data_IF_503353637677
#
_entry.id   IF_503353637677
#
_cell.length_a   1.000
_cell.length_b   1.000
_cell.length_c   1.000
_cell.angle_alpha   90.00
_cell.angle_beta   90.00
_cell.angle_gamma   90.00
#
_symmetry.space_group_name_H-M   'P 1'
#
loop_
_entity.id
_entity.type
_entity.pdbx_description
1 polymer ?
#
# COMPACT_ATOMS: atom_id res chain seq x y z
N UNK A 1 -12.91 10.90 28.36
CA UNK A 1 -12.84 9.61 27.52
C UNK A 1 -12.70 8.13 28.23
N UNK A 2 -13.23 7.23 27.91
CA UNK A 2 -12.69 5.76 28.37
C UNK A 2 -11.51 6.03 27.81
N UNK A 3 -9.69 5.36 28.61
CA UNK A 3 -8.62 5.81 28.41
C UNK A 3 -8.77 4.27 27.11
N UNK A 4 -8.18 4.19 25.95
CA UNK A 4 -7.81 3.42 25.17
C UNK A 4 -6.87 2.57 26.05
N UNK A 5 -7.02 1.18 26.54
CA UNK A 5 -5.45 0.12 26.93
C UNK A 5 -5.07 -0.26 25.70
N UNK A 6 -4.08 -0.64 26.14
CA UNK A 6 -2.74 -1.32 25.52
C UNK A 6 -3.31 -2.66 24.62
N UNK A 7 -3.89 -3.26 25.59
CA UNK A 7 -4.90 -4.35 25.41
C UNK A 7 -5.70 -4.17 24.05
N UNK A 8 -6.62 -3.37 23.92
CA UNK A 8 -7.36 -2.97 23.01
C UNK A 8 -7.04 -2.35 22.11
N UNK A 9 -5.52 -1.46 21.90
CA UNK A 9 -4.97 -1.15 20.82
C UNK A 9 -4.33 -2.31 19.70
N UNK A 10 -3.93 -3.66 20.81
CA UNK A 10 -3.08 -4.16 19.84
C UNK A 10 -4.09 -5.41 19.21
N UNK A 11 -5.94 -5.68 19.91
CA UNK A 11 -6.30 -5.82 19.79
C UNK A 11 -7.04 -6.24 17.85
N UNK A 12 -7.18 -4.56 17.98
CA UNK A 12 -7.55 -3.58 16.75
C UNK A 12 -6.68 -3.99 15.75
N UNK A 13 -4.96 -3.54 15.83
CA UNK A 13 -3.91 -4.10 14.80
C UNK A 13 -4.26 -5.56 14.83
N UNK A 14 -4.23 -6.37 15.13
CA UNK A 14 -4.10 -7.60 14.78
C UNK A 14 -5.53 -8.20 14.00
N UNK A 15 -6.73 -7.18 14.54
CA UNK A 15 -7.91 -8.02 13.84
C UNK A 15 -7.62 -8.11 11.94
N UNK A 16 -7.69 -9.02 11.41
CA UNK A 16 -7.52 -9.16 10.62
C UNK A 16 -8.93 -9.33 9.45
N UNK A 17 -9.90 -8.52 9.99
CA UNK A 17 -11.41 -8.12 9.45
C UNK A 17 -11.34 -6.43 9.39
N UNK A 18 -10.19 -6.05 9.29
CA UNK A 18 -9.98 -4.62 9.45
C UNK A 18 -9.75 -4.40 7.86
N UNK A 19 -10.40 -3.81 7.07
CA UNK A 19 -9.65 -3.37 5.61
C UNK A 19 -9.37 -1.73 5.71
N UNK A 20 -7.73 -1.80 6.21
CA UNK A 20 -7.25 -0.65 6.57
C UNK A 20 -6.91 0.12 5.12
N UNK A 21 -6.45 -0.54 4.13
CA UNK A 21 -6.55 0.17 2.85
C UNK A 21 -8.03 0.94 2.55
N UNK A 22 -9.24 0.56 2.05
CA UNK A 22 -10.68 1.03 2.85
C UNK A 22 -10.50 2.59 3.65
N UNK A 23 -9.78 1.74 4.68
CA UNK A 23 -9.81 3.19 5.67
C UNK A 23 -9.24 4.23 5.48
N UNK A 24 -8.33 4.18 4.76
CA UNK A 24 -7.32 5.09 4.27
C UNK A 24 -7.54 5.87 3.23
N UNK A 25 -8.43 5.48 2.58
CA UNK A 25 -8.79 5.54 1.20
C UNK A 25 -9.80 6.32 1.50
N UNK A 26 -11.17 6.02 2.25
CA UNK A 26 -12.22 7.24 2.95
C UNK A 26 -11.91 8.03 3.85
N UNK A 27 -10.54 7.85 4.61
CA UNK A 27 -10.16 9.39 5.17
C UNK A 27 -9.48 10.34 4.31
N UNK A 28 -8.87 9.82 3.35
CA UNK A 28 -8.30 10.74 2.21
C UNK A 28 -9.59 11.58 1.34
N UNK A 29 -10.61 11.03 0.93
CA UNK A 29 -11.75 11.09 0.05
C UNK A 29 -12.38 12.47 1.25
N UNK A 30 -12.26 12.32 2.31
CA UNK A 30 -13.30 12.93 3.27
C UNK A 30 -12.23 14.35 3.66
N UNK A 31 -10.85 14.31 3.95
CA UNK A 31 -10.04 15.33 3.61
C UNK A 31 -9.73 15.96 2.07
N UNK A 32 -9.75 15.45 0.93
CA UNK A 32 -10.09 15.68 0.25
C UNK A 32 -11.05 16.63 -0.46
N UNK A 33 -12.21 16.19 0.07
CA UNK A 33 -13.81 17.16 0.14
C UNK A 33 -13.71 18.51 1.00
N UNK A 34 -12.94 18.48 2.32
CA UNK A 34 -12.88 19.15 2.48
C UNK A 34 -11.78 20.81 2.37
N UNK A 35 -10.59 20.01 1.45
CA UNK A 35 -9.64 20.56 0.56
C UNK A 35 -10.18 21.21 -0.75
N UNK A 36 -11.39 20.98 -1.32
CA UNK A 36 -11.76 21.20 -2.50
C UNK A 36 -11.76 22.62 -3.09
N UNK A 37 -12.33 23.19 -2.29
CA UNK A 37 -13.34 24.28 -2.15
C UNK A 37 -11.97 25.53 -2.43
N UNK A 38 -10.68 24.87 -1.63
CA UNK A 38 -9.33 26.15 -1.30
C UNK A 38 -8.82 25.92 -2.40
N UNK A 39 -8.53 24.70 -3.46
CA UNK A 39 -8.12 24.24 -4.49
C UNK A 39 -8.30 25.11 -5.37
N UNK A 40 -6.90 25.58 -6.31
CA UNK A 40 -7.06 26.48 -7.78
C UNK A 40 -7.43 25.34 -8.37
N UNK A 41 -8.38 25.37 -9.30
CA UNK A 41 -9.19 24.68 -10.33
C UNK A 41 -7.78 24.56 -12.03
N UNK A 42 -6.63 25.20 -11.64
CA UNK A 42 -6.03 25.16 -12.87
C UNK A 42 -5.11 23.95 -12.38
N UNK A 43 -4.97 23.34 -10.96
CA UNK A 43 -4.03 22.64 -10.54
C UNK A 43 -4.24 21.19 -11.31
N UNK A 44 -2.91 20.31 -11.34
CA UNK A 44 -3.23 18.80 -11.75
C UNK A 44 -3.68 17.84 -11.01
N UNK A 45 -4.72 17.15 -10.77
CA UNK A 45 -4.54 16.23 -9.57
C UNK A 45 -3.72 14.84 -10.08
N UNK A 46 -2.97 14.46 -9.67
CA UNK A 46 -2.43 13.03 -9.34
C UNK A 46 -2.45 12.00 -8.35
N UNK A 47 -2.61 11.05 -8.92
CA UNK A 47 -2.42 9.48 -8.44
C UNK A 47 -0.10 9.60 -8.69
N UNK A 48 0.39 9.52 -7.10
CA UNK A 48 1.88 9.38 -6.86
C UNK A 48 2.02 7.90 -6.32
N UNK A 49 2.73 7.22 -7.25
CA UNK A 49 3.08 5.82 -6.73
C UNK A 49 4.17 5.76 -6.51
N UNK A 50 4.90 5.18 -5.51
CA UNK A 50 6.38 5.11 -5.03
C UNK A 50 6.50 4.08 -4.35
N UNK A 51 7.53 3.09 -3.85
CA UNK A 51 7.82 2.14 -2.91
C UNK A 51 9.37 2.32 -2.11
N UNK A 52 9.13 2.23 -0.85
CA UNK A 52 9.92 2.08 0.19
C UNK A 52 10.69 0.73 0.82
N UNK A 53 11.44 0.41 1.13
CA UNK A 53 12.01 -0.63 1.52
C UNK A 53 12.09 -0.03 3.72
N UNK A 54 10.89 -1.45 3.80
CA UNK A 54 10.71 -1.59 5.47
C UNK A 54 11.52 -2.91 5.74
N UNK A 55 12.56 -1.94 6.52
CA UNK A 55 13.64 -2.90 7.62
C UNK A 55 12.92 -3.21 8.06
N UNK A 56 13.15 -4.79 8.22
CA UNK A 56 12.73 -5.49 10.03
C UNK A 56 14.49 -6.13 10.40
N UNK A 57 15.32 -5.64 9.95
CA UNK A 57 16.15 -6.78 10.79
C UNK A 57 17.02 -7.74 11.94
N UNK A 58 15.98 -6.86 13.01
CA UNK A 58 16.01 -8.25 14.02
C UNK A 58 14.88 -8.80 14.35
N UNK A 59 13.70 -8.82 13.24
CA UNK A 59 12.72 -9.77 13.01
C UNK A 59 13.28 -11.17 12.37
N UNK A 60 12.73 -12.40 13.09
CA UNK A 60 12.73 -13.31 12.41
C UNK A 60 11.62 -14.11 12.38
N UNK A 61 10.44 -13.94 12.87
CA UNK A 61 9.40 -14.91 13.22
C UNK A 61 8.39 -13.94 12.46
N UNK A 62 8.09 -13.13 12.44
CA UNK A 62 6.97 -11.63 11.96
C UNK A 62 6.74 -12.73 10.35
N UNK A 63 4.53 -12.19 9.78
CA UNK A 63 4.39 -13.17 9.19
C UNK A 63 4.89 -12.23 8.04
N UNK A 64 5.44 -13.41 6.90
CA UNK A 64 5.72 -13.15 5.60
C UNK A 64 6.62 -12.10 5.18
N UNK A 65 7.47 -12.12 6.41
CA UNK A 65 9.20 -11.66 6.34
C UNK A 65 9.69 -12.23 5.25
N UNK A 66 10.79 -11.26 4.18
CA UNK A 66 11.11 -11.63 2.82
C UNK A 66 12.41 -11.33 3.41
N UNK A 67 13.56 -11.44 2.78
CA UNK A 67 14.58 -10.76 2.50
C UNK A 67 14.77 -10.73 1.01
N UNK A 68 15.03 -9.13 1.18
CA UNK A 68 14.85 -8.28 0.09
C UNK A 68 16.09 -7.42 -0.12
N UNK A 69 16.36 -7.10 -1.79
CA UNK A 69 17.91 -6.69 -2.18
C UNK A 69 17.73 -5.27 -2.15
N UNK A 70 18.08 -4.32 -1.36
CA UNK A 70 18.66 -3.11 -1.30
C UNK A 70 19.34 -2.49 -2.48
N UNK A 71 18.91 -1.76 -3.58
CA UNK A 71 19.77 -1.58 -4.53
C UNK A 71 20.62 -0.54 -4.46
N UNK A 72 20.22 0.27 -3.35
CA UNK A 72 21.28 1.19 -2.89
C UNK A 72 22.35 1.29 -2.25
N UNK A 73 21.91 0.07 -1.12
CA UNK A 73 23.33 -0.26 -0.85
C UNK A 73 23.97 -1.63 -1.10
N UNK A 74 23.18 -2.44 -1.78
CA UNK A 74 23.71 -3.28 -2.65
C UNK A 74 24.01 -4.72 -1.40
N UNK A 75 22.92 -4.28 -0.40
CA UNK A 75 22.93 -5.58 0.90
C UNK A 75 21.31 -5.83 0.63
N UNK A 76 21.41 -7.57 1.35
CA UNK A 76 20.15 -7.99 1.43
C UNK A 76 19.83 -7.64 2.32
N UNK A 77 18.40 -7.01 2.48
CA UNK A 77 18.07 -6.92 4.13
C UNK A 77 16.70 -7.83 4.57
N UNK A 78 16.41 -7.80 5.64
CA UNK A 78 14.97 -8.31 5.88
C UNK A 78 13.94 -7.39 6.23
N UNK A 79 12.77 -7.96 5.38
CA UNK A 79 11.93 -6.74 5.52
C UNK A 79 10.55 -6.78 4.74
N UNK A 80 9.95 -5.51 4.51
CA UNK A 80 8.64 -5.45 3.19
C UNK A 80 9.44 -4.13 2.05
N UNK A 81 8.64 -4.39 0.94
CA UNK A 81 8.53 -3.23 0.33
C UNK A 81 7.28 -2.60 0.43
N UNK A 82 7.66 -1.23 1.33
CA UNK A 82 6.01 -0.82 1.26
C UNK A 82 5.77 0.14 0.15
N UNK A 83 4.74 -0.50 -0.72
CA UNK A 83 3.69 0.37 -1.92
C UNK A 83 2.88 1.16 -1.34
N UNK A 84 3.40 2.27 -2.02
CA UNK A 84 2.29 4.02 -1.15
C UNK A 84 1.74 4.16 -2.24
N UNK A 85 0.57 4.69 -2.11
CA UNK A 85 -0.23 5.54 -3.32
C UNK A 85 -0.75 7.04 -2.59
N UNK A 86 -0.03 8.07 -2.99
CA UNK A 86 -0.24 9.31 -2.83
C UNK A 86 -1.57 10.21 -3.42
N UNK A 87 -2.20 11.00 -3.29
CA UNK A 87 -2.77 11.89 -4.26
C UNK A 87 -2.01 13.51 -3.84
N UNK A 88 -1.99 13.77 -5.17
CA UNK A 88 -1.29 15.78 -4.82
C UNK A 88 -2.19 16.50 -5.79
N UNK A 89 -2.44 17.51 -5.12
CA UNK A 89 -3.05 19.40 -6.28
C UNK A 89 -1.74 19.63 -6.51
N UNK A 90 -0.41 19.63 -6.66
CA UNK A 90 0.60 19.93 -6.96
C UNK A 90 1.34 20.54 -5.84
N UNK A 91 1.04 20.75 -4.70
CA UNK A 91 0.99 21.51 -3.18
C UNK A 91 0.93 20.69 -1.87
N UNK A 92 0.04 20.50 -1.78
CA UNK A 92 -0.70 19.09 -1.00
C UNK A 92 -0.54 17.79 -1.36
N UNK A 93 -0.12 16.69 -0.50
CA UNK A 93 0.14 15.43 -0.60
C UNK A 93 -0.75 14.72 0.55
N UNK A 94 -1.36 13.59 0.43
CA UNK A 94 -2.38 12.87 0.96
C UNK A 94 -1.75 11.18 0.57
N UNK A 95 -1.42 10.71 1.31
CA UNK A 95 -1.23 9.35 1.50
C UNK A 95 -3.41 8.95 1.44
N UNK A 96 -3.43 8.05 0.03
CA UNK A 96 -4.49 7.48 -0.43
C UNK A 96 -4.60 5.86 0.05
N UNK A 97 -3.52 5.19 -0.54
CA UNK A 97 -3.54 3.67 -0.46
C UNK A 97 -2.13 3.07 -0.24
N UNK A 98 -2.26 1.89 0.33
CA UNK A 98 -0.52 1.41 0.57
C UNK A 98 -1.41 -0.15 0.46
N UNK A 99 0.24 -1.23 0.21
CA UNK A 99 0.24 -2.57 0.29
C UNK A 99 1.46 -2.38 0.80
N UNK A 100 1.83 -3.81 1.77
CA UNK A 100 2.97 -4.38 2.35
C UNK A 100 3.57 -5.51 1.55
N UNK A 101 4.29 -5.30 0.92
CA UNK A 101 4.28 -6.22 -0.36
C UNK A 101 5.83 -6.92 0.64
N UNK A 102 5.82 -8.51 -0.31
CA UNK A 102 6.58 -9.95 0.48
C UNK A 102 6.81 -10.68 -1.20
N UNK A 103 7.27 -12.03 -0.91
CA UNK A 103 7.40 -12.40 -2.02
C UNK A 103 6.86 -13.96 -1.71
N UNK A 104 6.93 -14.12 -2.88
CA UNK A 104 5.89 -15.28 -3.29
C UNK A 104 7.03 -16.87 -3.13
N UNK A 105 8.37 -16.34 -3.32
CA UNK A 105 9.22 -17.38 -3.47
C UNK A 105 9.29 -17.52 -2.32
N UNK A 106 9.91 -19.03 -1.78
CA UNK A 106 9.87 -19.61 -0.42
C UNK A 106 11.35 -19.68 -0.13
N UNK A 107 12.39 -19.54 -1.22
CA UNK A 107 14.11 -19.20 -0.63
C UNK A 107 13.93 -18.15 -0.37
N UNK A 108 13.10 -16.86 -0.29
CA UNK A 108 12.98 -15.42 0.01
C UNK A 108 12.22 -15.66 1.52
N UNK A 109 11.41 -16.03 1.58
CA UNK A 109 10.39 -16.56 2.60
C UNK A 109 11.17 -16.51 3.78
N UNK A 110 11.50 -15.61 4.67
CA UNK A 110 12.06 -15.74 5.98
C UNK A 110 11.33 -16.29 7.44
N UNK A 111 10.38 -15.13 7.28
CA UNK A 111 9.10 -15.11 8.26
C UNK A 111 7.80 -16.17 7.89
N UNK A 112 7.32 -16.69 8.75
CA UNK A 112 6.24 -17.30 9.14
C UNK A 112 5.52 -17.00 7.42
N UNK A 113 4.99 -18.81 7.50
CA UNK A 113 3.73 -18.70 6.43
C UNK A 113 1.96 -17.65 7.01
N UNK A 114 1.52 -17.38 5.85
CA UNK A 114 0.65 -16.26 5.91
C UNK A 114 -0.49 -17.42 6.42
N UNK A 115 -0.64 -16.71 7.99
CA UNK A 115 -1.97 -17.56 9.08
C UNK A 115 -3.46 -17.52 8.52
N UNK A 116 -3.75 -16.61 7.70
CA UNK A 116 -4.82 -17.06 6.48
C UNK A 116 -5.04 -16.98 5.14
N UNK A 117 -5.24 -18.03 4.40
CA UNK A 117 -4.85 -18.22 3.24
C UNK A 117 -6.29 -17.37 2.42
N UNK A 118 -7.33 -17.91 3.13
CA UNK A 118 -8.80 -17.84 2.14
C UNK A 118 -9.31 -16.69 1.72
N UNK A 119 -8.89 -16.58 0.44
CA UNK A 119 -9.46 -15.17 0.36
C UNK A 119 -11.07 -14.58 -0.16
N UNK A 120 -11.85 -15.42 0.38
CA UNK A 120 -12.95 -14.87 0.85
C UNK A 120 -13.50 -13.60 2.28
N UNK A 121 -12.05 -14.15 2.98
CA UNK A 121 -11.48 -13.19 4.02
C UNK A 121 -10.96 -11.92 3.72
N UNK A 122 -11.13 -10.33 4.26
CA UNK A 122 -10.22 -9.65 4.02
C UNK A 122 -8.60 -9.70 4.49
N UNK A 123 -8.00 -10.40 5.49
CA UNK A 123 -6.94 -11.09 5.89
C UNK A 123 -6.45 -11.48 4.64
N UNK A 124 -7.21 -12.83 4.30
CA UNK A 124 -6.14 -13.07 3.06
C UNK A 124 -6.19 -13.04 1.98
N UNK A 125 -7.11 -12.14 1.26
CA UNK A 125 -6.65 -10.87 0.39
C UNK A 125 -5.80 -10.17 0.59
N UNK A 126 -5.24 -9.70 1.85
CA UNK A 126 -4.36 -9.00 2.03
C UNK A 126 -2.94 -9.54 1.94
N UNK A 127 -2.83 -11.06 2.48
CA UNK A 127 -1.53 -11.83 2.42
C UNK A 127 -1.49 -12.31 0.91
N UNK A 128 -2.18 -12.78 0.04
CA UNK A 128 -2.34 -12.93 -1.42
C UNK A 128 -2.01 -11.24 -2.17
N UNK A 129 -2.57 -10.43 -2.11
CA UNK A 129 -1.97 -9.18 -2.82
C UNK A 129 -0.53 -9.06 -2.14
N UNK A 130 -0.08 -9.35 -0.65
CA UNK A 130 1.26 -9.13 -0.40
C UNK A 130 2.05 -9.79 -1.53
N UNK A 131 1.90 -11.00 -1.99
CA UNK A 131 2.78 -11.97 -2.22
C UNK A 131 3.13 -12.07 -4.28
N UNK A 132 1.47 -11.04 -4.38
CA UNK A 132 1.63 -10.45 -6.40
C UNK A 132 2.56 -10.00 -6.51
N UNK A 133 2.89 -9.71 -7.85
CA UNK A 133 3.79 -8.61 -8.52
C UNK A 133 3.72 -7.09 -8.06
N UNK A 134 4.51 -6.25 -8.03
CA UNK A 134 4.11 -5.08 -7.55
C UNK A 134 3.40 -4.21 -8.36
N UNK A 135 3.99 -4.37 -9.62
CA UNK A 135 2.85 -4.15 -10.88
C UNK A 135 1.63 -3.83 -10.80
N UNK A 136 1.33 -5.03 -10.99
CA UNK A 136 0.04 -5.59 -10.82
C UNK A 136 -0.97 -4.79 -9.47
N UNK A 137 -0.49 -5.01 -8.33
CA UNK A 137 -0.80 -4.23 -7.25
C UNK A 137 -0.90 -3.20 -7.62
N UNK A 138 -0.32 -2.26 -7.81
CA UNK A 138 -0.16 -0.94 -8.00
C UNK A 138 -1.11 -0.13 -9.17
N UNK A 139 -1.74 -1.47 -10.13
CA UNK A 139 -2.72 -0.94 -10.81
C UNK A 139 -3.93 -1.57 -9.74
N UNK A 140 -4.04 -2.19 -9.17
CA UNK A 140 -5.59 -2.40 -8.08
C UNK A 140 -5.41 -1.11 -7.35
N UNK A 141 -4.12 -0.94 -6.13
CA UNK A 141 -4.52 0.31 -5.17
C UNK A 141 -4.71 1.49 -6.21
N UNK A 142 -4.48 1.45 -7.48
CA UNK A 142 -5.38 2.64 -8.12
C UNK A 142 -6.74 2.83 -8.53
N UNK A 143 -7.03 1.30 -9.08
CA UNK A 143 -8.62 1.28 -9.20
C UNK A 143 -9.12 1.23 -7.96
N UNK A 144 -8.79 0.94 -7.24
CA UNK A 144 -9.94 0.77 -6.02
C UNK A 144 -9.10 2.56 -5.55
N UNK A 145 -8.31 2.80 -5.62
CA UNK A 145 -8.87 4.72 -5.21
C UNK A 145 -9.56 5.47 -5.74
N UNK A 146 -9.53 5.16 -7.16
CA UNK A 146 -10.28 6.24 -8.24
C UNK A 146 -11.76 5.61 -8.24
N UNK A 147 -12.35 4.25 -7.82
CA UNK A 147 -13.75 3.28 -7.65
C UNK A 147 -14.00 3.83 -6.01
N UNK A 148 -13.23 4.32 -5.04
CA UNK A 148 -13.74 4.91 -3.82
C UNK A 148 -14.02 6.36 -4.00
N UNK A 149 -13.53 7.32 -5.02
CA UNK A 149 -14.04 8.51 -5.16
C UNK A 149 -12.98 9.58 -5.00
N UNK A 150 -11.61 8.68 -5.12
CA UNK A 150 -10.57 10.21 -5.30
C UNK A 150 -10.19 10.16 -6.72
N UNK A 151 -10.31 11.82 -6.83
CA UNK A 151 -10.38 12.63 -8.20
C UNK A 151 -8.65 12.53 -8.89
N UNK A 152 -8.25 12.14 -9.64
CA UNK A 152 -7.11 12.14 -10.24
C UNK A 152 -6.99 12.24 -12.00
N UNK A 153 -6.25 12.79 -12.62
CA UNK A 153 -6.19 13.30 -14.09
C UNK A 153 -4.79 12.00 -14.44
N UNK A 154 -3.78 12.30 -14.02
CA UNK A 154 -2.91 11.60 -13.91
C UNK A 154 -2.20 10.84 -12.81
N UNK A 155 -1.57 10.08 -13.22
CA UNK A 155 -0.61 8.74 -12.25
C UNK A 155 0.64 9.32 -12.75
N UNK A 156 1.55 9.39 -11.53
CA UNK A 156 3.31 9.37 -12.05
C UNK A 156 3.73 8.28 -10.87
N UNK A 157 4.90 7.87 -11.39
CA UNK A 157 5.52 6.20 -11.19
C UNK A 157 6.97 6.58 -11.63
N UNK A 158 7.75 6.21 -11.15
CA UNK A 158 9.05 5.96 -11.48
C UNK A 158 9.14 4.68 -12.65
N UNK A 159 10.27 5.12 -13.26
CA UNK A 159 10.50 4.03 -14.90
C UNK A 159 10.61 2.29 -14.63
N UNK A 160 10.52 2.31 -12.85
CA UNK A 160 10.57 0.66 -12.26
C UNK A 160 9.22 -0.23 -12.17
N UNK A 161 8.29 0.92 -12.30
CA UNK A 161 6.77 0.51 -12.18
C UNK A 161 6.35 0.28 -13.54
N UNK A 162 6.87 1.07 -14.69
CA UNK A 162 6.30 0.98 -16.57
C UNK A 162 6.70 -0.40 -17.02
N UNK A 163 5.71 -0.42 -17.34
CA UNK A 163 5.64 -1.85 -18.69
C UNK A 163 4.46 -1.38 -19.59
N UNK A 164 4.50 -2.04 -20.49
CA UNK A 164 3.57 -1.77 -21.78
C UNK A 164 2.33 -1.99 -21.45
N UNK A 165 2.02 -3.13 -20.40
CA UNK A 165 0.58 -3.81 -19.98
C UNK A 165 0.26 -2.67 -19.00
N UNK A 166 0.98 -1.69 -18.18
CA UNK A 166 0.62 -0.80 -17.00
C UNK A 166 0.29 0.16 -17.52
N UNK A 167 0.46 0.37 -18.80
CA UNK A 167 0.01 1.78 -19.38
C UNK A 167 -1.41 1.27 -20.45
N UNK A 168 -1.48 0.27 -20.66
CA UNK A 168 -2.84 -0.13 -21.24
C UNK A 168 -3.56 -0.61 -20.40
N UNK A 169 -3.30 -1.08 -19.17
CA UNK A 169 -4.06 -1.02 -18.06
C UNK A 169 -4.44 0.66 -16.97
N UNK A 170 -4.00 1.13 -17.52
CA UNK A 170 -3.88 2.95 -16.46
C UNK A 170 -4.98 3.95 -17.58
N UNK A 171 -5.18 3.24 -18.78
CA UNK A 171 -6.04 4.11 -19.83
C UNK A 171 -7.50 3.66 -19.28
#
# INVERSE_FOLDING_TARGET
AKNFTAKTGRNVLNDGRINWQKLVCLAAVKLISVLKPVIDRRRRLALIVDDTLMARSCSKKTELLAKVYDHDKHEFLTGYRGLTVGWSDGNTFLPVNFALMSTKKKENMIGNQPVTADQRSIAGRRRTQAQRPMNAVTVELLKQAVALGIPAEYVLFDSWFSSPKMFWQLK
#
